data_IF_346053838061
#
_entry.id   IF_346053838061
#
_cell.length_a   1.000
_cell.length_b   1.000
_cell.length_c   1.000
_cell.angle_alpha   90.00
_cell.angle_beta   90.00
_cell.angle_gamma   90.00
#
_symmetry.space_group_name_H-M   'P 1'
#
loop_
_entity.id
_entity.type
_entity.pdbx_description
1 polymer ?
#
# COMPACT_ATOMS: atom_id res chain seq x y z
N UNK A 1 -6.33 -1.51 -18.14
CA UNK A 1 -6.02 -1.38 -19.33
C UNK A 1 -7.09 -1.27 -20.29
N UNK A 2 -6.72 -0.76 -21.59
CA UNK A 2 -7.69 -0.67 -22.36
C UNK A 2 -7.60 -2.16 -23.01
N UNK A 3 -9.11 -2.56 -23.22
CA UNK A 3 -9.90 -3.54 -23.50
C UNK A 3 -9.06 -4.34 -25.31
N UNK A 4 -8.43 -4.93 -24.91
CA UNK A 4 -7.21 -5.62 -25.72
C UNK A 4 -7.61 -6.85 -26.24
N UNK A 5 -8.81 -7.17 -27.20
CA UNK A 5 -9.18 -8.44 -27.57
C UNK A 5 -8.21 -8.55 -28.90
N UNK A 6 -7.35 -9.87 -29.19
CA UNK A 6 -7.22 -10.38 -30.29
C UNK A 6 -7.40 -11.79 -30.42
N UNK A 7 -8.40 -12.21 -31.46
CA UNK A 7 -8.85 -13.36 -31.52
C UNK A 7 -8.50 -13.93 -33.28
N UNK A 8 -8.00 -15.33 -33.11
CA UNK A 8 -7.65 -15.93 -34.11
C UNK A 8 -8.57 -16.88 -34.87
N UNK A 9 -9.78 -17.04 -35.53
CA UNK A 9 -10.89 -18.40 -35.79
C UNK A 9 -9.87 -19.14 -36.69
N UNK A 10 -9.77 -20.62 -35.87
CA UNK A 10 -8.82 -21.65 -36.15
C UNK A 10 -9.01 -21.90 -37.63
N UNK A 11 -10.40 -21.80 -38.23
CA UNK A 11 -10.32 -22.43 -39.24
C UNK A 11 -11.18 -21.51 -40.32
N UNK A 12 -11.14 -20.04 -40.53
CA UNK A 12 -11.79 -19.34 -41.01
C UNK A 12 -10.72 -18.18 -41.73
N UNK A 13 -9.10 -18.37 -41.12
CA UNK A 13 -8.45 -17.46 -41.56
C UNK A 13 -8.95 -15.84 -41.03
N UNK A 14 -9.82 -15.80 -40.82
CA UNK A 14 -10.48 -14.12 -39.85
C UNK A 14 -9.61 -14.16 -38.55
N UNK A 15 -9.14 -12.58 -38.05
CA UNK A 15 -8.72 -11.84 -37.50
C UNK A 15 -9.90 -10.84 -36.77
N UNK A 16 -9.92 -11.16 -35.53
CA UNK A 16 -10.83 -9.91 -34.61
C UNK A 16 -9.83 -9.16 -33.63
N UNK A 17 -9.82 -7.56 -33.93
CA UNK A 17 -9.13 -7.08 -32.92
C UNK A 17 -9.93 -6.21 -31.78
N UNK A 18 -10.14 -5.95 -30.81
CA UNK A 18 -10.94 -4.69 -29.85
C UNK A 18 -9.91 -4.18 -29.40
N UNK A 19 -9.50 -3.08 -29.52
CA UNK A 19 -8.78 -1.80 -28.87
C UNK A 19 -9.33 -0.93 -28.24
N UNK A 20 -9.13 -0.77 -26.81
CA UNK A 20 -9.90 0.08 -25.94
C UNK A 20 -8.53 1.66 -26.66
N UNK A 21 -8.95 2.65 -26.96
CA UNK A 21 -8.66 4.04 -27.58
C UNK A 21 -9.17 5.32 -26.93
N UNK A 22 -9.55 5.04 -25.28
CA UNK A 22 -10.02 5.87 -24.77
C UNK A 22 -9.07 6.91 -24.12
N UNK A 23 -9.08 8.17 -24.27
CA UNK A 23 -8.28 9.42 -23.58
C UNK A 23 -8.42 9.48 -22.36
N UNK A 24 -7.53 9.47 -21.47
CA UNK A 24 -7.24 10.41 -20.31
C UNK A 24 -8.54 11.02 -20.10
N UNK A 25 -9.08 11.35 -18.98
CA UNK A 25 -10.18 11.78 -18.53
C UNK A 25 -11.64 11.63 -19.33
N UNK A 26 -11.86 11.21 -20.26
CA UNK A 26 -13.05 11.33 -21.33
C UNK A 26 -14.19 10.48 -20.61
N UNK A 27 -15.65 10.89 -20.89
CA UNK A 27 -16.77 10.25 -20.40
C UNK A 27 -17.11 9.28 -21.60
N UNK A 28 -16.82 9.03 -22.69
CA UNK A 28 -17.45 8.42 -23.30
C UNK A 28 -16.21 7.30 -23.57
N UNK A 29 -16.55 6.07 -23.84
CA UNK A 29 -15.34 4.57 -23.89
C UNK A 29 -15.40 4.33 -25.01
N UNK A 30 -14.01 4.66 -26.13
CA UNK A 30 -13.44 4.42 -27.48
C UNK A 30 -12.85 3.35 -27.50
N UNK A 31 -13.71 2.51 -28.72
CA UNK A 31 -12.86 0.94 -28.78
C UNK A 31 -12.67 0.71 -30.28
N UNK A 32 -11.34 0.47 -30.40
CA UNK A 32 -11.34 0.62 -32.37
C UNK A 32 -11.17 -0.89 -32.44
N UNK A 33 -12.41 -1.51 -33.46
CA UNK A 33 -12.60 -3.23 -33.58
C UNK A 33 -12.24 -3.09 -35.14
N UNK A 34 -11.34 -4.15 -34.90
CA UNK A 34 -11.07 -4.64 -36.77
C UNK A 34 -11.40 -6.11 -36.83
N UNK A 35 -11.54 -6.06 -38.16
CA UNK A 35 -11.92 -7.86 -38.62
C UNK A 35 -10.82 -7.93 -40.03
N UNK A 36 -10.15 -8.73 -39.52
CA UNK A 36 -9.40 -8.74 -41.10
C UNK A 36 -8.97 -10.42 -41.71
N UNK A 37 -8.56 -10.75 -42.55
CA UNK A 37 -8.05 -11.90 -42.93
C UNK A 37 -6.81 -12.06 -43.01
N UNK A 38 -6.03 -13.13 -42.85
CA UNK A 38 -4.68 -13.67 -42.75
C UNK A 38 -3.77 -13.16 -43.55
N UNK A 39 -4.77 -12.94 -44.74
CA UNK A 39 -4.19 -12.83 -46.95
C UNK A 39 -4.06 -11.47 -46.78
N UNK A 40 -5.24 -10.79 -46.07
CA UNK A 40 -5.35 -9.05 -46.60
C UNK A 40 -4.01 -8.30 -45.29
N UNK A 41 -3.43 -7.37 -46.05
CA UNK A 41 -2.62 -6.43 -45.05
C UNK A 41 -2.99 -5.80 -45.20
N UNK A 42 -4.57 -5.29 -44.61
CA UNK A 42 -5.49 -3.77 -44.43
C UNK A 42 -6.17 -3.33 -43.60
N UNK A 43 -5.66 -2.15 -43.02
CA UNK A 43 -5.86 -1.71 -41.95
C UNK A 43 -7.47 -0.68 -42.39
N UNK A 44 -8.14 -1.09 -43.55
CA UNK A 44 -9.28 -0.20 -43.44
C UNK A 44 -10.51 -1.10 -43.10
N UNK A 45 -10.44 -2.50 -42.54
CA UNK A 45 -11.19 -2.94 -41.81
C UNK A 45 -11.43 -2.32 -40.12
N UNK A 46 -10.83 -1.33 -39.70
CA UNK A 46 -11.58 -1.11 -38.45
C UNK A 46 -12.87 -0.17 -38.35
N UNK A 47 -13.38 -0.09 -37.25
CA UNK A 47 -14.44 0.83 -36.62
C UNK A 47 -14.06 1.08 -35.63
N UNK A 48 -14.60 2.45 -35.08
CA UNK A 48 -14.20 2.82 -33.96
C UNK A 48 -15.75 2.97 -33.09
N UNK A 49 -16.16 2.57 -32.10
CA UNK A 49 -17.51 2.72 -31.34
C UNK A 49 -17.11 3.66 -30.41
N UNK A 50 -18.23 4.25 -29.86
CA UNK A 50 -18.21 4.98 -28.72
C UNK A 50 -19.12 4.75 -27.93
N UNK A 51 -18.94 4.41 -26.51
CA UNK A 51 -19.57 3.60 -25.37
C UNK A 51 -20.22 4.62 -24.43
N UNK A 52 -21.24 4.40 -23.80
CA UNK A 52 -21.48 5.42 -22.63
C UNK A 52 -20.94 4.70 -21.16
N UNK A 53 -20.55 3.85 -21.11
CA UNK A 53 -20.18 2.56 -20.53
C UNK A 53 -19.11 1.51 -20.94
N UNK A 54 -18.29 1.15 -20.39
CA UNK A 54 -17.23 0.16 -20.69
C UNK A 54 -17.86 -1.30 -21.24
N UNK A 55 -16.96 -1.43 -22.24
CA UNK A 55 -17.56 -2.96 -23.62
C UNK A 55 -17.33 -4.18 -22.72
N UNK A 56 -18.63 -4.35 -22.79
CA UNK A 56 -19.04 -5.80 -21.97
C UNK A 56 -19.93 -6.56 -23.07
N UNK A 57 -20.31 -7.72 -22.57
CA UNK A 57 -20.89 -9.18 -23.06
C UNK A 57 -22.11 -8.89 -24.00
N UNK A 58 -22.89 -7.48 -23.20
CA UNK A 58 -24.37 -7.43 -23.39
C UNK A 58 -23.91 -6.65 -24.68
N UNK A 59 -23.49 -5.97 -24.69
CA UNK A 59 -22.68 -5.53 -26.21
C UNK A 59 -22.97 -5.94 -27.18
N UNK A 60 -22.74 -7.31 -26.71
CA UNK A 60 -22.56 -8.58 -28.11
C UNK A 60 -24.04 -8.83 -28.57
N UNK A 61 -24.96 -8.81 -27.71
CA UNK A 61 -26.22 -10.06 -27.17
C UNK A 61 -27.07 -9.39 -28.64
N UNK A 62 -27.60 -10.37 -29.33
CA UNK A 62 -28.11 -10.84 -30.69
C UNK A 62 -29.43 -11.27 -30.55
N UNK A 63 -30.23 -10.97 -31.91
CA UNK A 63 -31.77 -11.66 -32.10
C UNK A 63 -31.74 -11.87 -33.27
N UNK A 64 -32.00 -13.35 -33.79
CA UNK A 64 -31.85 -14.06 -34.95
C UNK A 64 -33.08 -13.63 -35.69
N UNK A 65 -33.67 -13.71 -37.10
CA UNK A 65 -34.85 -13.88 -37.66
C UNK A 65 -34.54 -14.70 -38.94
N UNK A 66 -35.56 -15.84 -38.57
CA UNK A 66 -35.31 -16.30 -40.10
C UNK A 66 -36.54 -16.28 -41.03
N UNK A 67 -36.39 -15.61 -42.47
CA UNK A 67 -37.49 -15.19 -43.70
C UNK A 67 -36.96 -16.26 -44.74
N UNK A 68 -37.85 -17.61 -44.23
CA UNK A 68 -38.18 -18.63 -45.34
C UNK A 68 -37.12 -19.84 -44.93
N UNK A 69 -36.76 -20.81 -45.71
CA UNK A 69 -35.51 -21.86 -45.72
C UNK A 69 -33.97 -21.55 -45.17
N UNK A 70 -33.77 -20.53 -46.10
CA UNK A 70 -32.37 -19.83 -46.29
C UNK A 70 -32.24 -18.90 -45.83
N UNK A 71 -32.97 -18.09 -45.59
CA UNK A 71 -32.83 -16.37 -45.22
C UNK A 71 -32.37 -15.84 -43.56
N UNK A 72 -31.52 -16.10 -42.87
CA UNK A 72 -31.44 -15.67 -41.52
C UNK A 72 -30.86 -14.69 -41.37
N UNK A 73 -31.15 -13.88 -41.05
CA UNK A 73 -30.71 -12.61 -40.37
C UNK A 73 -30.18 -12.02 -38.59
N UNK A 74 -29.00 -11.50 -38.30
CA UNK A 74 -28.80 -11.46 -37.09
C UNK A 74 -28.73 -10.16 -37.01
N UNK A 75 -29.53 -9.38 -35.92
CA UNK A 75 -29.04 -8.71 -35.41
C UNK A 75 -28.75 -7.95 -34.12
N UNK A 76 -27.53 -7.11 -33.60
CA UNK A 76 -27.08 -6.62 -32.21
C UNK A 76 -28.32 -5.99 -31.77
N UNK A 77 -28.63 -5.94 -30.66
CA UNK A 77 -29.38 -5.59 -29.80
C UNK A 77 -28.64 -3.92 -29.32
N UNK A 78 -27.27 -3.72 -29.17
CA UNK A 78 -26.74 -2.89 -28.89
C UNK A 78 -26.27 -2.00 -30.26
N UNK A 79 -27.30 -0.91 -30.98
CA UNK A 79 -26.98 -0.61 -32.16
C UNK A 79 -25.99 0.92 -31.77
N UNK A 80 -25.02 0.87 -30.89
CA UNK A 80 -23.87 1.51 -30.86
C UNK A 80 -22.52 0.65 -31.55
N UNK A 81 -23.12 -0.53 -31.43
CA UNK A 81 -22.08 -1.71 -32.30
C UNK A 81 -22.69 -1.88 -33.57
N UNK A 82 -22.64 -0.87 -34.23
CA UNK A 82 -22.68 -0.65 -35.48
C UNK A 82 -23.27 -1.88 -36.65
N UNK A 83 -23.80 -1.67 -37.53
CA UNK A 83 -24.10 -3.00 -38.72
C UNK A 83 -23.02 -3.11 -39.73
N UNK A 84 -22.07 -2.10 -39.61
CA UNK A 84 -20.75 -2.58 -40.43
C UNK A 84 -20.27 -2.94 -39.91
N UNK A 85 -19.62 -3.22 -38.14
CA UNK A 85 -18.86 -4.60 -37.78
C UNK A 85 -19.39 -5.69 -38.10
N UNK A 86 -20.96 -5.97 -38.49
CA UNK A 86 -21.10 -7.16 -38.76
C UNK A 86 -21.03 -7.35 -40.07
N UNK A 87 -21.12 -6.19 -40.93
CA UNK A 87 -21.30 -6.57 -42.38
C UNK A 87 -19.71 -7.01 -42.52
N UNK A 88 -18.65 -6.75 -41.77
CA UNK A 88 -17.68 -7.11 -41.94
C UNK A 88 -17.71 -8.30 -41.67
N UNK A 89 -17.68 -8.51 -40.63
CA UNK A 89 -17.84 -10.31 -40.34
C UNK A 89 -18.47 -11.18 -40.93
N UNK A 90 -19.45 -10.51 -41.46
CA UNK A 90 -20.28 -11.63 -42.72
C UNK A 90 -19.52 -11.45 -43.69
N UNK A 91 -18.78 -10.10 -44.65
CA UNK A 91 -18.07 -10.29 -45.48
C UNK A 91 -16.45 -11.26 -45.49
N UNK A 92 -15.84 -11.07 -44.23
CA UNK A 92 -14.57 -11.40 -43.73
C UNK A 92 -15.12 -13.45 -43.52
N UNK A 93 -16.19 -13.70 -44.03
CA UNK A 93 -16.07 -15.19 -43.61
C UNK A 93 -16.84 -16.01 -44.95
N UNK A 94 -16.62 -14.76 -45.95
CA UNK A 94 -16.30 -15.37 -46.97
C UNK A 94 -17.62 -16.07 -48.31
N UNK A 95 -17.72 -16.77 -48.97
CA UNK A 95 -18.60 -17.11 -49.73
C UNK A 95 -18.81 -18.53 -49.27
N UNK A 96 -19.61 -18.77 -48.05
CA UNK A 96 -20.81 -19.53 -47.67
C UNK A 96 -22.49 -19.78 -48.04
N UNK A 97 -23.07 -20.70 -47.80
CA UNK A 97 -24.20 -20.54 -48.07
C UNK A 97 -25.15 -19.37 -46.57
N UNK A 98 -26.21 -18.59 -46.68
CA UNK A 98 -26.32 -17.30 -45.90
C UNK A 98 -26.69 -17.96 -44.74
N UNK A 99 -27.05 -19.39 -44.31
CA UNK A 99 -27.36 -20.17 -42.96
C UNK A 99 -25.87 -20.06 -42.59
N UNK A 100 -25.25 -21.18 -43.71
CA UNK A 100 -23.92 -21.34 -42.56
C UNK A 100 -22.74 -19.79 -42.42
N UNK A 101 -23.40 -18.70 -43.20
CA UNK A 101 -22.58 -17.34 -42.77
C UNK A 101 -23.12 -17.24 -41.00
N UNK A 102 -24.21 -17.25 -41.16
CA UNK A 102 -24.74 -16.94 -40.17
C UNK A 102 -24.58 -17.44 -38.86
N UNK A 103 -24.74 -18.87 -38.75
CA UNK A 103 -23.65 -20.01 -37.57
C UNK A 103 -22.53 -19.49 -37.61
N UNK A 104 -21.92 -19.31 -38.27
CA UNK A 104 -20.85 -18.52 -37.81
C UNK A 104 -20.21 -17.57 -37.47
N UNK A 105 -21.15 -16.31 -37.72
CA UNK A 105 -21.33 -15.13 -37.26
C UNK A 105 -21.91 -15.36 -35.62
N UNK A 106 -22.70 -16.41 -35.15
CA UNK A 106 -22.91 -16.83 -34.44
C UNK A 106 -22.29 -17.35 -33.16
N UNK A 107 -21.59 -18.62 -33.68
CA UNK A 107 -19.57 -18.70 -33.24
C UNK A 107 -18.73 -17.92 -32.78
N UNK A 108 -18.46 -16.65 -33.80
CA UNK A 108 -17.99 -15.64 -33.55
C UNK A 108 -18.60 -14.93 -32.39
N UNK A 109 -19.47 -14.25 -32.44
CA UNK A 109 -19.87 -13.31 -31.39
C UNK A 109 -19.85 -14.23 -30.08
N UNK A 110 -20.21 -15.57 -30.27
CA UNK A 110 -20.38 -16.27 -28.69
C UNK A 110 -18.84 -16.57 -28.05
N UNK A 111 -18.01 -16.66 -28.78
CA UNK A 111 -16.52 -16.74 -28.86
C UNK A 111 -16.09 -15.22 -28.37
N UNK A 112 -16.57 -14.27 -28.84
CA UNK A 112 -15.98 -12.67 -28.33
C UNK A 112 -16.69 -12.66 -27.17
N UNK A 113 -18.05 -12.97 -26.54
CA UNK A 113 -18.41 -12.72 -25.60
C UNK A 113 -17.85 -13.55 -24.53
N UNK A 114 -17.33 -15.03 -24.56
CA UNK A 114 -16.38 -15.89 -24.23
C UNK A 114 -14.97 -14.94 -23.79
N UNK A 115 -14.44 -14.15 -24.51
CA UNK A 115 -13.19 -13.76 -24.70
C UNK A 115 -13.23 -12.20 -23.54
N UNK A 116 -14.28 -11.81 -23.68
CA UNK A 116 -14.65 -10.59 -23.03
C UNK A 116 -14.87 -10.98 -21.60
N UNK A 117 -15.81 -12.20 -20.89
CA UNK A 117 -15.31 -12.47 -19.84
C UNK A 117 -14.25 -13.31 -19.39
N UNK A 118 -13.41 -13.53 -20.03
CA UNK A 118 -12.63 -13.78 -19.89
C UNK A 118 -10.96 -13.23 -19.74
N UNK A 119 -11.27 -11.91 -19.82
CA UNK A 119 -10.99 -10.82 -19.71
C UNK A 119 -10.79 -10.02 -17.84
N UNK A 120 -12.00 -11.20 -17.46
CA UNK A 120 -11.33 -11.24 -15.87
C UNK A 120 -10.06 -11.47 -15.51
N UNK A 121 -8.92 -10.32 -15.02
CA UNK A 121 -7.80 -11.02 -14.78
C UNK A 121 -7.83 -11.77 -13.87
N UNK A 122 -6.45 -13.04 -14.01
CA UNK A 122 -6.17 -14.00 -13.40
C UNK A 122 -4.93 -13.93 -12.80
N UNK A 123 -4.16 -14.65 -11.85
CA UNK A 123 -2.81 -14.69 -11.52
C UNK A 123 -1.79 -14.79 -12.63
N UNK A 124 -2.09 -15.86 -13.10
CA UNK A 124 -1.22 -16.27 -14.32
C UNK A 124 -1.19 -14.77 -15.59
N UNK A 125 -2.22 -14.62 -15.71
CA UNK A 125 -2.43 -13.07 -16.51
C UNK A 125 -1.47 -12.25 -15.79
N UNK A 126 -1.63 -11.87 -14.79
CA UNK A 126 -0.80 -10.54 -13.59
C UNK A 126 0.42 -10.86 -13.77
N UNK A 127 0.76 -12.02 -13.58
CA UNK A 127 2.53 -12.52 -13.53
C UNK A 127 3.16 -12.85 -14.85
N UNK A 128 1.94 -12.80 -15.87
CA UNK A 128 2.93 -12.84 -17.64
C UNK A 128 2.67 -11.42 -17.66
N UNK A 129 2.17 -10.58 -17.36
CA UNK A 129 2.43 -9.61 -17.81
C UNK A 129 3.17 -7.90 -16.63
N UNK A 130 3.79 -8.62 -15.53
CA UNK A 130 5.05 -8.32 -14.73
C UNK A 130 6.10 -8.67 -15.15
N UNK A 131 6.84 -7.01 -15.73
CA UNK A 131 7.90 -6.87 -16.02
C UNK A 131 8.92 -6.83 -14.92
N UNK A 132 9.01 -6.06 -13.63
CA UNK A 132 9.81 -6.33 -12.61
C UNK A 132 9.07 -5.68 -11.76
N UNK A 133 9.73 -6.21 -10.38
CA UNK A 133 9.04 -5.80 -9.31
C UNK A 133 10.16 -5.10 -8.04
N UNK A 134 9.98 -4.14 -7.81
CA UNK A 134 10.71 -3.36 -6.57
C UNK A 134 10.40 -3.41 -5.37
N UNK A 135 11.04 -3.87 -4.74
CA UNK A 135 10.54 -4.18 -2.70
C UNK A 135 11.55 -3.05 -1.93
N UNK A 136 10.31 -2.18 -1.24
CA UNK A 136 11.20 -1.20 -0.21
C UNK A 136 10.75 -1.13 1.00
N UNK A 137 11.02 -3.23 1.29
CA UNK A 137 10.51 -3.07 2.61
C UNK A 137 8.92 -3.86 2.81
N UNK A 138 8.36 -4.12 2.07
CA UNK A 138 7.02 -4.48 2.48
C UNK A 138 6.16 -3.90 1.12
N UNK A 139 6.79 -2.50 0.37
CA UNK A 139 5.86 -1.70 -0.28
C UNK A 139 6.52 -2.42 -1.70
N UNK A 140 5.56 -2.74 -2.45
CA UNK A 140 6.04 -2.95 -3.87
C UNK A 140 5.32 -1.82 -5.14
N UNK A 141 6.29 -1.93 -5.77
CA UNK A 141 6.57 -0.92 -6.92
C UNK A 141 6.18 -2.31 -8.47
N UNK A 142 5.21 -2.41 -8.47
CA UNK A 142 5.11 -3.53 -9.61
C UNK A 142 4.93 -2.82 -11.26
N UNK A 143 5.92 -3.32 -11.94
CA UNK A 143 5.77 -2.80 -13.13
C UNK A 143 5.78 -3.71 -14.36
N UNK A 144 4.65 -3.35 -14.71
CA UNK A 144 3.81 -3.96 -15.68
C UNK A 144 4.17 -3.85 -17.44
N UNK A 145 4.15 -4.60 -17.90
CA UNK A 145 4.61 -4.22 -19.51
C UNK A 145 3.89 -3.36 -20.33
N UNK A 146 4.49 -2.23 -20.51
CA UNK A 146 3.10 -1.35 -21.62
C UNK A 146 2.37 -0.62 -21.00
N UNK A 147 2.69 -0.56 -19.37
CA UNK A 147 2.47 0.56 -18.57
C UNK A 147 3.54 1.42 -17.62
N UNK A 148 3.92 2.61 -18.44
CA UNK A 148 5.02 2.99 -17.76
C UNK A 148 5.15 3.83 -16.31
N UNK A 149 3.86 3.55 -15.48
CA UNK A 149 4.52 4.10 -14.73
C UNK A 149 3.61 2.87 -13.57
N UNK A 150 5.19 2.48 -12.44
CA UNK A 150 4.64 1.56 -11.81
C UNK A 150 3.10 1.53 -11.27
N UNK A 151 2.89 0.56 -10.46
CA UNK A 151 1.67 -0.01 -9.67
C UNK A 151 2.13 -0.07 -8.57
N UNK A 152 1.94 0.81 -7.74
CA UNK A 152 2.10 0.64 -6.05
C UNK A 152 1.20 -0.71 -5.15
N UNK A 153 1.40 -1.39 -4.38
CA UNK A 153 0.70 -1.86 -3.69
C UNK A 153 1.80 -1.78 -2.11
N UNK A 154 0.64 -1.15 -1.25
CA UNK A 154 0.99 -1.17 0.12
C UNK A 154 0.94 -2.05 0.79
N UNK A 155 1.24 -2.82 2.28
CA UNK A 155 1.09 -3.07 3.08
C UNK A 155 -0.55 -3.66 3.47
N UNK A 156 -1.33 -2.68 3.60
CA UNK A 156 -2.45 -2.73 3.68
C UNK A 156 -3.12 -3.49 2.38
N UNK A 157 -3.08 -3.32 1.33
CA UNK A 157 -3.32 -4.22 -0.36
C UNK A 157 -2.94 -5.24 0.02
N UNK A 158 -1.58 -5.80 0.94
CA UNK A 158 -0.80 -7.57 0.91
C UNK A 158 -1.40 -8.25 1.84
N UNK A 159 -2.85 -7.81 2.99
CA UNK A 159 -3.02 -8.27 4.10
C UNK A 159 -4.24 -9.45 3.46
N UNK A 160 -5.14 -9.55 2.44
CA UNK A 160 -5.57 -10.55 1.85
C UNK A 160 -6.11 -10.14 0.43
N UNK A 161 -6.67 -11.56 -0.18
CA UNK A 161 -7.58 -11.63 -1.64
C UNK A 161 -8.37 -10.56 -1.68
N UNK A 162 -9.04 -10.17 -0.88
CA UNK A 162 -9.95 -8.62 -0.98
C UNK A 162 -9.75 -7.39 -1.06
N UNK A 163 -8.59 -7.16 -0.62
CA UNK A 163 -7.95 -5.86 -0.47
C UNK A 163 -7.42 -5.71 -1.57
N UNK A 164 -6.50 -7.00 -2.47
CA UNK A 164 -6.01 -6.95 -3.70
C UNK A 164 -6.77 -6.89 -4.85
N UNK A 165 -8.04 -7.46 -4.67
CA UNK A 165 -9.15 -7.02 -5.59
C UNK A 165 -9.36 -5.52 -5.81
N UNK A 166 -9.79 -4.87 -4.87
CA UNK A 166 -9.73 -3.60 -4.45
C UNK A 166 -9.09 -2.99 -5.00
N UNK A 167 -7.49 -3.56 -4.75
CA UNK A 167 -6.60 -2.40 -5.61
C UNK A 167 -6.27 -2.63 -7.07
N UNK A 168 -6.72 -3.95 -7.68
CA UNK A 168 -6.37 -4.35 -9.03
C UNK A 168 -7.44 -3.09 -9.87
N UNK A 169 -8.70 -3.60 -9.68
CA UNK A 169 -9.90 -2.76 -9.91
C UNK A 169 -9.95 -1.17 -9.66
N UNK A 170 -8.92 -0.59 -8.82
CA UNK A 170 -8.89 0.50 -8.47
C UNK A 170 -7.72 0.99 -9.90
N UNK A 171 -6.83 0.35 -9.57
CA UNK A 171 -5.55 0.56 -10.63
C UNK A 171 -6.12 -0.04 -12.33
N UNK A 172 -6.28 -0.72 -12.36
CA UNK A 172 -6.58 -0.92 -13.65
C UNK A 172 -8.35 -1.10 -14.35
N UNK A 173 -8.95 -0.70 -13.45
CA UNK A 173 -10.35 -0.65 -13.91
C UNK A 173 -10.86 -1.81 -14.30
N UNK A 174 -10.40 -3.23 -14.01
CA UNK A 174 -10.58 -4.35 -14.40
C UNK A 174 -10.70 -5.24 -13.36
N UNK A 175 -11.88 -6.20 -13.64
CA UNK A 175 -12.52 -7.02 -12.28
C UNK A 175 -10.71 -8.10 -12.56
N UNK A 176 -10.83 -8.98 -11.41
CA UNK A 176 -9.64 -10.08 -11.13
C UNK A 176 -10.73 -11.36 -10.36
N UNK A 177 -10.33 -12.48 -11.06
CA UNK A 177 -11.01 -14.18 -10.37
C UNK A 177 -9.75 -14.45 -10.06
N UNK A 178 -9.88 -14.14 -8.84
CA UNK A 178 -8.06 -15.03 -7.56
C UNK A 178 -8.59 -15.39 -6.68
N UNK A 179 -8.56 -16.88 -6.41
CA UNK A 179 -8.43 -17.58 -4.86
C UNK A 179 -7.76 -16.81 -3.87
N UNK A 180 -7.80 -17.73 -2.62
CA UNK A 180 -6.68 -17.17 -1.70
C UNK A 180 -5.56 -17.67 -2.39
N UNK A 181 -5.21 -19.33 -2.50
CA UNK A 181 -4.34 -19.50 -2.92
C UNK A 181 -3.37 -19.52 -3.89
N UNK A 182 -4.30 -19.16 -4.87
CA UNK A 182 -3.23 -18.47 -6.04
C UNK A 182 -3.27 -16.90 -6.12
N UNK A 183 -3.66 -15.89 -5.18
CA UNK A 183 -3.23 -14.59 -4.66
C UNK A 183 -2.03 -14.99 -3.96
N UNK A 184 -1.97 -15.38 -3.11
CA UNK A 184 -0.68 -15.76 -1.94
C UNK A 184 0.35 -16.39 -2.99
N UNK A 185 -0.03 -17.51 -3.74
CA UNK A 185 1.28 -17.91 -5.06
C UNK A 185 1.74 -16.48 -5.70
N UNK A 186 0.54 -15.74 -6.62
CA UNK A 186 0.72 -14.71 -6.78
C UNK A 186 1.69 -13.43 -6.13
N UNK A 187 1.86 -13.18 -5.17
CA UNK A 187 2.43 -12.69 -4.08
C UNK A 187 4.05 -12.98 -3.78
N UNK A 188 4.06 -14.32 -3.63
CA UNK A 188 5.40 -15.16 -3.96
C UNK A 188 5.79 -15.12 -4.35
N UNK A 189 5.66 -15.24 -5.80
CA UNK A 189 6.03 -14.16 -7.32
C UNK A 189 6.70 -13.82 -7.26
N UNK A 190 6.18 -12.68 -7.15
CA UNK A 190 6.50 -10.82 -6.93
C UNK A 190 7.40 -11.01 -5.81
N UNK A 191 7.39 -11.39 -4.57
CA UNK A 191 8.72 -11.12 -3.92
C UNK A 191 9.68 -12.15 -4.10
N UNK A 192 9.72 -13.18 -5.12
CA UNK A 192 10.90 -13.96 -5.47
C UNK A 192 11.37 -12.84 -6.49
N UNK A 193 10.96 -12.26 -7.45
CA UNK A 193 11.26 -11.32 -8.54
C UNK A 193 11.57 -10.08 -8.27
N UNK A 194 11.44 -10.07 -6.94
CA UNK A 194 11.91 -8.24 -6.38
C UNK A 194 13.12 -7.91 -6.19
N UNK A 195 13.86 -7.13 -7.28
CA UNK A 195 15.08 -6.19 -6.49
C UNK A 195 14.73 -5.45 -5.40
N UNK A 196 15.69 -5.98 -4.43
CA UNK A 196 15.26 -5.41 -2.78
C UNK A 196 16.25 -4.09 -3.06
N UNK A 197 15.18 -2.97 -2.40
CA UNK A 197 16.02 -1.84 -2.36
C UNK A 197 15.98 -1.37 -0.92
N UNK A 198 16.78 -0.39 -0.29
CA UNK A 198 16.01 0.39 1.00
C UNK A 198 15.09 1.07 1.30
N UNK A 199 14.56 1.04 2.27
CA UNK A 199 13.34 1.91 1.99
C UNK A 199 13.57 3.50 1.96
N UNK A 200 14.69 3.55 2.38
CA UNK A 200 15.20 5.25 1.50
C UNK A 200 15.16 5.27 -0.02
N UNK A 201 15.32 4.52 -1.01
CA UNK A 201 15.49 4.31 -1.87
C UNK A 201 13.77 4.69 -2.62
N UNK A 202 12.87 4.17 -1.81
CA UNK A 202 11.74 4.61 -2.27
C UNK A 202 11.39 6.31 -2.71
N UNK A 203 10.84 6.59 -3.89
CA UNK A 203 10.41 7.21 -4.27
C UNK A 203 9.54 8.24 -3.65
N UNK A 204 8.68 7.79 -3.09
CA UNK A 204 7.72 8.85 -2.18
C UNK A 204 8.25 8.67 -0.63
N UNK A 205 9.36 7.86 -0.52
CA UNK A 205 10.14 8.10 0.78
C UNK A 205 11.18 9.26 0.90
N UNK A 206 11.61 9.66 -0.57
CA UNK A 206 12.55 10.52 -0.91
C UNK A 206 12.12 11.94 -0.05
N UNK A 207 10.84 12.38 -0.41
CA UNK A 207 10.36 13.61 -0.37
C UNK A 207 10.45 13.46 1.48
N UNK A 208 9.60 12.73 2.11
CA UNK A 208 9.50 12.88 3.35
C UNK A 208 11.13 13.14 4.46
N UNK A 209 11.81 12.68 3.24
CA UNK A 209 13.43 11.94 3.86
C UNK A 209 14.03 13.58 3.51
N UNK A 210 13.53 14.19 2.41
CA UNK A 210 14.55 15.53 1.85
C UNK A 210 14.11 16.28 2.59
N UNK A 211 12.72 16.49 3.20
CA UNK A 211 11.95 17.74 4.36
C UNK A 211 12.38 17.60 5.74
N UNK A 212 12.68 16.30 6.08
CA UNK A 212 13.80 16.21 6.69
C UNK A 212 14.87 16.80 7.72
N UNK A 213 15.31 16.13 6.23
CA UNK A 213 16.93 17.06 6.21
C UNK A 213 17.05 18.48 6.14
N UNK A 214 16.12 18.44 5.16
CA UNK A 214 15.68 20.59 4.95
C UNK A 214 15.54 21.00 6.59
N UNK A 215 14.53 20.00 6.86
CA UNK A 215 14.71 20.70 8.07
C UNK A 215 15.31 20.83 9.44
N UNK A 216 16.03 19.94 9.46
CA UNK A 216 17.85 19.84 9.97
C UNK A 216 18.28 20.67 9.41
N UNK A 217 18.62 21.30 8.64
CA UNK A 217 19.61 22.04 7.86
C UNK A 217 19.30 23.62 8.35
N UNK A 218 17.77 23.57 8.27
CA UNK A 218 17.52 25.07 8.38
C UNK A 218 16.77 25.45 9.94
N UNK A 219 17.14 24.20 11.12
CA UNK A 219 16.96 24.35 12.83
C UNK A 219 18.05 24.60 13.08
N UNK A 220 17.72 25.21 14.62
CA UNK A 220 18.67 25.25 15.52
C UNK A 220 18.89 24.10 16.08
N UNK A 221 20.38 23.52 15.93
CA UNK A 221 21.30 22.24 16.52
C UNK A 221 21.73 22.61 17.92
N UNK A 222 21.66 22.32 18.48
CA UNK A 222 22.77 22.68 20.09
C UNK A 222 23.76 21.36 20.50
N UNK A 223 24.99 21.63 20.69
CA UNK A 223 25.84 20.36 20.54
C UNK A 223 25.73 20.42 22.21
N UNK A 224 24.39 19.96 23.05
CA UNK A 224 24.19 19.79 24.35
C UNK A 224 23.06 20.34 24.82
N UNK A 225 22.63 20.01 26.07
CA UNK A 225 21.49 20.66 26.52
C UNK A 225 21.91 21.73 27.48
N UNK A 226 21.69 23.34 26.52
CA UNK A 226 21.51 25.05 27.36
C UNK A 226 20.42 24.99 27.69
N UNK A 227 20.38 25.79 28.41
CA UNK A 227 18.51 26.55 29.19
C UNK A 227 18.35 26.71 28.15
N UNK A 228 19.16 27.73 26.76
CA UNK A 228 18.67 28.16 25.46
C UNK A 228 17.84 27.38 24.62
N UNK A 229 18.48 26.04 24.70
CA UNK A 229 18.07 24.89 23.82
C UNK A 229 16.68 24.11 24.35
N UNK A 230 16.47 24.56 25.74
CA UNK A 230 15.73 23.77 26.64
C UNK A 230 13.79 25.14 26.21
N UNK A 231 15.06 26.26 26.43
CA UNK A 231 13.64 27.38 26.92
C UNK A 231 12.67 27.75 24.97
N UNK A 232 14.01 27.39 24.05
CA UNK A 232 13.17 27.26 22.80
C UNK A 232 12.15 26.15 22.28
N UNK A 233 13.07 24.84 22.68
CA UNK A 233 12.24 23.74 22.74
C UNK A 233 10.95 23.61 22.89
N UNK A 234 10.71 24.40 24.68
CA UNK A 234 9.57 24.81 25.47
C UNK A 234 8.62 25.60 24.67
N UNK A 235 9.17 26.66 24.84
CA UNK A 235 8.21 28.11 24.39
C UNK A 235 7.87 28.11 22.52
N UNK A 236 8.12 27.12 22.04
CA UNK A 236 8.25 26.50 20.59
C UNK A 236 8.00 28.36 19.47
N UNK A 237 9.40 28.89 19.85
CA UNK A 237 9.99 30.27 19.14
C UNK A 237 10.71 29.98 18.35
N UNK A 238 9.27 29.76 16.93
CA UNK A 238 10.38 30.21 15.62
C UNK A 238 11.54 29.44 15.04
N UNK A 239 11.32 28.32 13.96
CA UNK A 239 12.24 27.05 13.95
C UNK A 239 12.17 26.22 14.74
N UNK A 240 12.58 25.06 14.36
CA UNK A 240 12.46 23.73 15.02
C UNK A 240 13.56 23.74 15.66
N UNK A 241 13.90 23.12 17.18
CA UNK A 241 14.99 23.20 18.04
C UNK A 241 15.49 21.69 18.43
N UNK A 242 16.67 21.32 17.84
CA UNK A 242 17.25 19.92 18.06
C UNK A 242 18.65 20.04 18.91
N UNK A 243 18.77 18.87 19.43
CA UNK A 243 20.07 18.38 20.31
C UNK A 243 20.79 17.48 19.83
N UNK A 244 22.40 18.04 19.59
CA UNK A 244 22.87 17.01 19.76
C UNK A 244 23.69 16.24 20.93
N UNK A 245 23.65 15.42 21.59
CA UNK A 245 24.38 15.40 22.45
C UNK A 245 25.26 13.88 23.20
N UNK A 246 26.03 13.73 23.19
CA UNK A 246 26.89 12.29 23.15
C UNK A 246 27.26 11.33 21.74
N UNK A 247 27.13 11.81 20.59
CA UNK A 247 26.87 11.69 19.59
C UNK A 247 25.30 10.96 18.90
N UNK A 248 24.32 11.63 19.56
CA UNK A 248 22.64 11.81 19.83
C UNK A 248 22.03 12.54 19.57
N UNK A 249 21.45 12.46 17.85
CA UNK A 249 20.42 13.55 17.99
C UNK A 249 19.18 13.09 18.46
N UNK A 250 18.43 14.68 18.99
CA UNK A 250 17.03 14.41 20.12
C UNK A 250 16.36 14.97 18.99
N UNK A 251 15.64 14.14 18.45
CA UNK A 251 14.46 14.73 17.43
C UNK A 251 12.97 15.09 18.26
N UNK A 252 12.14 16.09 18.74
CA UNK A 252 10.66 16.01 19.50
C UNK A 252 10.27 15.43 18.50
N UNK A 253 9.19 14.61 19.29
CA UNK A 253 8.56 13.79 18.46
C UNK A 253 7.20 14.63 17.43
N UNK A 254 6.85 15.70 17.83
CA UNK A 254 5.72 17.03 17.56
C UNK A 254 6.71 17.02 16.23
N UNK A 255 7.63 16.69 16.35
CA UNK A 255 8.30 17.74 14.79
C UNK A 255 8.38 16.58 13.54
N UNK A 256 8.25 15.23 13.84
CA UNK A 256 8.05 13.86 13.35
C UNK A 256 6.63 14.01 12.34
N UNK A 257 5.57 14.66 13.79
CA UNK A 257 4.47 14.29 13.36
C UNK A 257 3.47 15.37 12.72
N UNK A 258 4.44 16.77 12.54
CA UNK A 258 4.10 17.82 11.96
C UNK A 258 4.63 17.30 10.51
N UNK A 259 5.80 17.15 9.87
CA UNK A 259 6.50 16.58 9.10
C UNK A 259 5.40 15.60 8.26
N UNK A 260 5.15 14.67 9.26
CA UNK A 260 4.09 13.62 8.20
C UNK A 260 2.51 14.00 7.64
N UNK A 261 2.12 14.94 8.67
CA UNK A 261 1.08 16.05 8.14
C UNK A 261 0.85 17.07 7.10
N UNK A 262 2.28 17.22 6.71
CA UNK A 262 2.59 17.79 5.45
C UNK A 262 2.68 17.13 4.17
N UNK A 263 2.91 16.18 4.44
CA UNK A 263 2.52 15.17 3.27
C UNK A 263 1.00 15.33 2.65
N UNK A 264 1.53 15.34 1.01
CA UNK A 264 -0.06 15.00 0.39
C UNK A 264 -0.86 13.49 0.60
N UNK A 265 0.27 12.60 0.67
CA UNK A 265 0.14 11.09 1.09
C UNK A 265 0.64 11.02 2.74
N UNK A 266 -0.88 10.44 3.46
CA UNK A 266 -0.32 10.38 5.26
C UNK A 266 0.84 9.51 5.04
N UNK A 267 1.91 9.32 5.38
CA UNK A 267 2.89 8.52 5.55
C UNK A 267 2.69 8.08 7.26
N UNK A 268 2.54 6.28 7.02
CA UNK A 268 2.15 5.73 8.78
C UNK A 268 3.64 5.90 9.67
N UNK A 269 2.96 5.99 10.68
CA UNK A 269 4.42 6.00 12.02
C UNK A 269 5.25 4.90 11.86
N UNK A 270 4.62 3.70 11.49
CA UNK A 270 5.50 2.56 11.16
C UNK A 270 6.13 2.38 10.19
N UNK A 271 5.85 3.06 9.34
CA UNK A 271 6.54 3.38 7.71
C UNK A 271 7.78 4.20 8.22
N UNK A 272 7.33 5.52 8.95
CA UNK A 272 8.95 6.47 9.39
C UNK A 272 10.13 5.86 10.19
N UNK A 273 9.57 4.91 11.03
CA UNK A 273 10.23 3.61 11.79
C UNK A 273 11.53 3.03 10.82
N UNK A 274 10.45 2.31 10.02
CA UNK A 274 11.37 1.49 8.68
C UNK A 274 12.44 2.63 7.93
N UNK A 275 12.11 3.74 7.76
CA UNK A 275 13.17 4.55 7.10
C UNK A 275 14.16 4.93 7.31
N UNK A 276 14.18 5.09 8.71
CA UNK A 276 15.41 5.22 9.50
C UNK A 276 15.57 4.34 10.58
N UNK A 277 15.46 3.13 10.63
CA UNK A 277 15.68 1.68 10.94
C UNK A 277 17.21 2.02 11.58
N UNK A 278 18.09 1.85 10.84
CA UNK A 278 19.34 2.13 10.86
C UNK A 278 20.04 3.31 11.41
N UNK A 279 19.27 3.87 11.43
CA UNK A 279 19.50 5.18 12.31
C UNK A 279 19.13 5.39 13.58
N UNK A 280 18.13 4.24 14.25
CA UNK A 280 17.50 5.08 15.32
C UNK A 280 18.29 4.44 16.30
N UNK A 281 18.33 4.98 17.20
CA UNK A 281 18.92 3.92 18.86
C UNK A 281 18.34 3.04 19.39
N UNK A 282 17.33 3.07 19.22
CA UNK A 282 16.28 2.40 20.11
C UNK A 282 14.89 1.82 19.05
N UNK A 283 14.42 0.42 19.14
CA UNK A 283 13.41 0.58 18.24
C UNK A 283 12.26 0.81 18.39
N UNK A 284 11.91 1.30 20.27
CA UNK A 284 11.07 1.56 20.85
C UNK A 284 10.69 3.23 20.42
N UNK A 285 10.55 3.85 19.11
CA UNK A 285 10.49 5.03 18.51
C UNK A 285 9.62 5.82 19.34
N UNK A 286 9.11 5.65 20.90
CA UNK A 286 8.71 7.09 20.96
C UNK A 286 8.04 7.05 22.53
N UNK A 287 9.95 6.72 23.42
CA UNK A 287 9.35 6.11 24.78
C UNK A 287 10.36 6.85 25.83
N UNK A 288 11.46 7.71 25.31
CA UNK A 288 11.95 8.87 26.52
C UNK A 288 11.19 10.38 26.32
N UNK A 289 10.68 10.02 27.96
CA UNK A 289 9.77 11.33 27.91
C UNK A 289 11.05 12.06 29.11
N UNK A 290 11.24 12.89 28.46
CA UNK A 290 12.35 13.79 29.43
C UNK A 290 11.35 15.12 30.07
N UNK A 291 11.51 15.43 31.29
CA UNK A 291 10.90 16.39 32.04
C UNK A 291 12.12 17.50 32.21
N UNK A 292 11.88 18.11 30.76
CA UNK A 292 12.63 19.83 30.78
C UNK A 292 12.47 20.73 31.77
N UNK A 293 13.33 20.90 32.38
CA UNK A 293 13.08 21.90 33.75
C UNK A 293 14.28 23.36 32.88
N UNK A 294 13.47 24.17 33.10
CA UNK A 294 14.24 25.72 32.69
C UNK A 294 14.70 26.01 34.11
N UNK A 295 15.61 26.83 34.28
CA UNK A 295 16.43 28.24 35.07
C UNK A 295 14.87 28.80 35.97
N UNK A 296 13.79 28.88 35.08
CA UNK A 296 12.52 29.37 35.84
C UNK A 296 11.92 28.04 36.50
N UNK A 297 12.31 26.77 36.51
CA UNK A 297 12.11 25.68 37.34
C UNK A 297 10.29 24.80 36.53
N UNK A 298 10.42 25.79 35.71
CA UNK A 298 8.94 25.16 34.51
C UNK A 298 9.33 24.02 34.17
N UNK A 299 9.03 22.86 34.35
CA UNK A 299 9.12 21.27 34.04
C UNK A 299 8.38 20.86 32.84
N UNK A 300 8.36 20.59 31.30
CA UNK A 300 7.13 19.35 30.98
C UNK A 300 7.66 18.45 30.67
N UNK A 301 7.23 17.27 29.86
CA UNK A 301 7.51 15.95 29.08
C UNK A 301 7.44 16.43 28.11
N UNK A 302 8.48 15.81 27.54
CA UNK A 302 8.27 15.78 26.10
C UNK A 302 8.88 14.60 25.09
N UNK A 303 8.50 14.24 24.74
CA UNK A 303 9.03 12.76 23.43
C UNK A 303 9.60 13.18 22.36
N UNK A 304 10.65 12.09 22.36
CA UNK A 304 12.02 12.25 21.41
C UNK A 304 11.66 11.24 20.37
N UNK A 305 12.56 11.16 19.39
CA UNK A 305 13.10 10.37 18.36
C UNK A 305 14.59 10.37 18.81
N UNK A 306 15.38 9.34 18.64
CA UNK A 306 16.35 9.52 18.85
C UNK A 306 17.92 9.06 17.81
N UNK A 307 18.16 9.60 17.18
CA UNK A 307 18.93 8.80 16.50
C UNK A 307 20.80 8.88 16.50
N UNK A 308 20.86 8.19 15.87
CA UNK A 308 22.86 7.86 15.93
C UNK A 308 23.31 9.02 14.93
N UNK A 309 23.77 10.51 15.65
CA UNK A 309 24.42 11.39 14.82
C UNK A 309 25.43 11.22 14.10
N UNK A 310 26.59 10.76 14.62
CA UNK A 310 27.62 9.97 13.86
C UNK A 310 27.34 9.14 12.29
N UNK A 311 26.59 8.54 12.07
CA UNK A 311 25.74 7.54 11.56
C UNK A 311 25.00 8.35 10.18
N UNK A 312 24.04 9.15 10.82
CA UNK A 312 23.65 9.97 10.38
C UNK A 312 24.29 10.84 9.18
N UNK A 313 25.30 11.48 9.97
CA UNK A 313 26.66 12.21 8.83
C UNK A 313 27.27 11.64 7.86
N UNK A 314 27.30 10.58 7.91
CA UNK A 314 27.98 9.38 7.05
C UNK A 314 27.03 8.84 5.67
N UNK A 315 25.84 8.89 6.56
CA UNK A 315 25.08 8.37 5.11
C UNK A 315 24.02 9.72 4.51
N UNK A 316 24.26 10.80 5.03
CA UNK A 316 23.79 12.06 4.45
C UNK A 316 24.95 13.13 4.55
N UNK A 317 25.62 13.25 3.47
CA UNK A 317 26.79 14.29 3.65
C UNK A 317 26.56 15.44 3.64
N UNK A 318 25.39 16.03 3.42
CA UNK A 318 24.60 17.38 3.50
C UNK A 318 24.80 17.52 5.16
N UNK A 319 24.49 16.64 5.92
CA UNK A 319 24.43 16.87 7.44
C UNK A 319 25.76 17.60 7.75
N UNK A 320 26.97 17.01 7.04
CA UNK A 320 28.46 17.11 8.02
C UNK A 320 28.29 18.52 7.71
N UNK A 321 28.28 19.21 7.14
CA UNK A 321 28.64 20.64 6.89
C UNK A 321 27.76 21.57 7.96
N UNK A 322 26.82 20.93 8.40
CA UNK A 322 25.68 21.39 9.77
C UNK A 322 26.24 21.75 11.06
N UNK A 323 26.86 23.54 10.95
CA UNK A 323 26.87 23.84 11.99
C UNK A 323 26.22 24.27 13.22
N UNK A 324 26.89 23.15 14.43
CA UNK A 324 25.98 22.95 16.31
C UNK A 324 26.55 24.38 16.62
N UNK A 325 25.03 24.84 17.55
CA UNK A 325 25.57 25.80 18.35
C UNK A 325 26.18 25.55 19.43
N UNK A 326 27.60 25.23 19.76
CA UNK A 326 28.11 25.44 20.73
C UNK A 326 27.89 25.22 21.77
N UNK A 327 27.52 24.83 22.58
CA UNK A 327 27.31 25.14 24.44
C UNK A 327 28.80 24.94 24.89
N UNK A 328 28.35 26.04 25.60
CA UNK A 328 29.84 26.32 26.70
C UNK A 328 29.87 25.28 27.82
N UNK A 329 31.48 24.66 28.05
CA UNK A 329 31.66 23.74 29.33
C UNK A 329 30.62 24.04 30.22
N UNK A 330 30.34 25.10 31.39
CA UNK A 330 29.92 25.43 32.10
C UNK A 330 28.07 25.89 31.89
N UNK A 331 27.53 25.54 30.43
CA UNK A 331 26.27 25.48 30.19
C UNK A 331 25.63 24.19 29.82
N UNK A 332 26.53 23.01 29.74
CA UNK A 332 26.14 21.68 29.57
C UNK A 332 25.75 21.73 30.85
N UNK A 333 24.66 21.64 31.99
CA UNK A 333 24.07 20.82 32.80
C UNK A 333 24.09 19.73 32.73
N UNK A 334 24.66 19.18 33.87
CA UNK A 334 24.23 17.81 33.99
C UNK A 334 22.99 17.74 34.26
N UNK A 335 22.17 17.64 32.89
CA UNK A 335 20.74 16.90 33.27
C UNK A 335 21.05 15.27 33.76
N UNK A 336 20.63 14.85 35.23
CA UNK A 336 20.30 14.03 35.35
C UNK A 336 19.00 13.72 34.16
N UNK A 337 19.27 12.99 33.55
CA UNK A 337 18.66 12.09 32.54
C UNK A 337 18.32 11.17 33.41
N UNK A 338 17.49 11.37 33.97
CA UNK A 338 16.75 10.22 35.06
C UNK A 338 16.30 9.57 34.08
N UNK A 339 17.25 8.07 33.93
CA UNK A 339 16.85 7.29 32.78
C UNK A 339 15.16 6.61 33.28
N UNK A 340 14.29 7.24 33.16
CA UNK A 340 12.96 6.42 33.49
C UNK A 340 12.63 5.25 32.74
N UNK A 341 13.97 4.14 32.01
CA UNK A 341 13.84 2.97 31.59
C UNK A 341 12.83 1.96 32.67
N UNK A 342 12.47 2.61 33.94
CA UNK A 342 11.53 2.20 34.61
C UNK A 342 10.19 2.90 34.76
N UNK A 343 9.59 2.15 33.36
CA UNK A 343 7.81 1.94 33.67
C UNK A 343 7.28 2.39 32.44
N UNK A 344 7.53 1.42 31.60
CA UNK A 344 6.74 1.05 30.22
C UNK A 344 5.25 0.09 30.64
N UNK A 345 5.15 0.14 31.74
CA UNK A 345 3.41 -0.09 32.31
C UNK A 345 2.82 0.91 32.31
N UNK A 346 2.30 1.46 31.02
CA UNK A 346 0.90 2.36 30.77
C UNK A 346 -0.32 1.55 31.43
N UNK A 347 -0.60 1.46 32.44
CA UNK A 347 -1.81 1.34 33.09
C UNK A 347 -1.03 1.24 33.99
N UNK A 348 -1.25 2.15 35.25
CA UNK A 348 -1.69 1.94 36.58
C UNK A 348 -2.76 1.53 37.33
N UNK A 349 -3.15 0.11 37.10
CA UNK A 349 -3.94 -0.46 37.54
C UNK A 349 -3.39 -0.34 38.73
N UNK A 350 -3.65 0.20 39.95
CA UNK A 350 -3.60 0.69 41.47
C UNK A 350 -3.56 -0.76 42.31
N UNK A 351 -2.24 -1.76 42.46
CA UNK A 351 -2.00 -2.90 43.06
C UNK A 351 -3.56 -3.23 43.56
N UNK A 352 -4.12 -2.69 44.82
CA UNK A 352 -5.38 -2.95 45.14
C UNK A 352 -6.54 -3.63 44.71
N UNK A 353 -6.60 -2.53 43.04
CA UNK A 353 -7.50 -3.17 42.06
C UNK A 353 -7.33 -4.14 41.42
N UNK A 354 -5.57 -4.20 41.04
CA UNK A 354 -5.30 -5.69 40.18
C UNK A 354 -5.82 -7.01 40.97
N UNK A 355 -5.33 -6.79 42.50
CA UNK A 355 -5.53 -7.72 43.43
C UNK A 355 -7.17 -8.15 43.63
N UNK A 356 -7.88 -7.53 43.40
CA UNK A 356 -9.64 -7.26 43.47
C UNK A 356 -9.50 -7.97 41.96
N UNK A 357 -9.47 -7.78 40.72
CA UNK A 357 -9.59 -8.37 39.81
C UNK A 357 -8.87 -9.88 39.34
N UNK A 358 -8.01 -10.47 40.16
CA UNK A 358 -7.18 -11.45 40.23
C UNK A 358 -8.45 -12.25 41.76
N UNK A 359 -8.53 -11.41 42.53
CA UNK A 359 -9.52 -12.66 43.45
C UNK A 359 -11.25 -12.64 42.45
N UNK A 360 -11.65 -11.44 41.61
CA UNK A 360 -12.49 -11.83 41.58
C UNK A 360 -12.63 -13.37 40.18
N UNK A 361 -11.50 -13.43 39.63
CA UNK A 361 -11.59 -14.28 38.28
C UNK A 361 -10.94 -15.86 39.10
N UNK A 362 -10.24 -15.57 40.30
CA UNK A 362 -10.00 -16.73 40.93
C UNK A 362 -11.56 -17.28 41.71
N UNK A 363 -12.32 -16.66 42.36
CA UNK A 363 -13.16 -17.02 42.51
C UNK A 363 -14.45 -17.89 41.66
N UNK A 364 -14.17 -17.26 40.44
CA UNK A 364 -14.94 -17.83 38.95
C UNK A 364 -14.33 -19.24 38.91
N UNK A 365 -12.88 -19.56 39.04
CA UNK A 365 -12.78 -21.13 38.77
C UNK A 365 -12.49 -21.57 39.75
N UNK A 366 -12.98 -20.94 41.06
CA UNK A 366 -13.18 -21.85 41.70
C UNK A 366 -14.94 -22.53 41.84
N UNK A 367 -15.51 -21.43 41.53
CA UNK A 367 -17.47 -21.79 41.17
C UNK A 367 -17.66 -22.62 40.00
N UNK A 368 -16.63 -22.27 39.18
CA UNK A 368 -16.48 -22.89 37.87
C UNK A 368 -15.83 -24.37 37.23
N UNK A 369 -15.36 -24.86 38.62
CA UNK A 369 -14.61 -26.08 39.01
C UNK A 369 -13.55 -26.35 38.12
N UNK A 370 -12.72 -25.24 37.72
CA UNK A 370 -11.96 -24.95 36.43
C UNK A 370 -10.75 -25.99 37.04
N UNK A 371 -9.89 -27.08 35.95
CA UNK A 371 -8.62 -27.38 36.83
C UNK A 371 -7.80 -26.22 36.22
N UNK A 372 -6.69 -26.01 37.62
CA UNK A 372 -5.39 -25.35 36.75
C UNK A 372 -4.48 -25.69 37.88
N UNK A 373 -3.17 -25.52 36.92
CA UNK A 373 -1.86 -26.04 37.19
C UNK A 373 -1.64 -25.85 38.94
N UNK A 374 -1.00 -26.57 39.98
CA UNK A 374 -0.85 -26.53 40.95
C UNK A 374 0.06 -25.55 41.71
N UNK A 375 0.93 -25.19 40.55
CA UNK A 375 2.10 -23.84 40.90
C UNK A 375 0.97 -22.45 40.63
N UNK A 376 0.16 -22.30 39.76
CA UNK A 376 -0.29 -21.73 39.45
C UNK A 376 -1.27 -21.17 40.25
N UNK A 377 -2.18 -22.05 40.98
CA UNK A 377 -2.90 -21.92 42.14
C UNK A 377 -2.14 -21.28 43.48
N UNK A 378 -0.61 -22.10 43.76
CA UNK A 378 0.13 -21.75 44.70
C UNK A 378 0.64 -20.31 44.84
N UNK A 379 0.68 -19.51 43.49
CA UNK A 379 1.15 -18.09 43.28
C UNK A 379 0.26 -17.39 43.20
N UNK A 380 -1.13 -17.73 42.73
CA UNK A 380 -2.00 -17.05 42.88
C UNK A 380 -2.80 -16.51 44.39
N UNK A 381 -2.75 -17.88 45.26
CA UNK A 381 -2.82 -17.90 46.84
C UNK A 381 -2.27 -17.19 47.26
N UNK A 382 -0.91 -17.21 47.16
CA UNK A 382 0.43 -16.37 47.63
C UNK A 382 0.34 -14.83 47.36
N UNK A 383 -0.31 -14.17 46.35
CA UNK A 383 -0.79 -12.92 45.60
C UNK A 383 -2.36 -12.17 46.60
N UNK A 384 -3.12 -13.09 46.50
CA UNK A 384 -4.39 -12.77 47.68
C UNK A 384 -4.69 -12.78 48.44
N UNK A 385 -3.64 -13.80 49.26
CA UNK A 385 -3.57 -13.70 50.74
C UNK A 385 -2.68 -12.72 51.39
N UNK A 386 -2.99 -11.90 52.21
CA UNK A 386 -2.02 -11.20 52.97
C UNK A 386 -1.12 -11.23 54.59
N UNK A 387 -1.94 -12.58 54.59
CA UNK A 387 -1.01 -13.25 55.72
C UNK A 387 0.40 -14.26 55.00
N UNK A 388 0.50 -14.26 54.31
CA UNK A 388 1.64 -14.90 53.21
C UNK A 388 2.59 -13.48 52.91
N UNK A 389 2.44 -12.36 52.86
CA UNK A 389 3.21 -11.57 52.93
C UNK A 389 4.04 -10.87 53.83
N UNK A 390 3.54 -11.24 55.03
CA UNK A 390 4.29 -11.01 56.42
C UNK A 390 5.29 -11.71 56.37
N UNK A 391 5.88 -12.96 55.80
CA UNK A 391 7.27 -13.92 56.27
C UNK A 391 8.28 -12.94 55.39
N UNK A 392 8.39 -12.22 54.94
CA UNK A 392 9.65 -11.42 54.67
C UNK A 392 9.67 -10.00 54.32
N UNK A 393 9.60 -9.70 55.75
CA UNK A 393 10.70 -8.53 56.61
C UNK A 393 11.27 -9.01 57.37
#
# INVERSE_FOLDING_TARGET
MPVSVLYKHPSLNIIIKITDITKKNETLFRYKLCIFSEDLKQEDNCSIIELTSPLSKSDFEYEVYERGQDDVIIKIKNEEIDDTFFKRLRNAIGDFSKKEVADKVIELLEKLKELLEKQVANDVFILSMTEKVKDYGGILDVYFKGINVPKRIEEDDLLDSRGFKKWFIQNFRTRIKITEDEYSSLIQNWFNMAERHYVSEDPLTSFFLENFLSTLNNSYIYNGWTNEAMDRLLNNQGAFTFVVFQGKLWVPAKVMQSLRKAEKTPIKAEKIRSLFKDFLINDNSVKDVFTVTNDKKVSKSVKFWVFDWEKMKIYYPSLSNKELIEASDEQKQEIDIIDNIKNNYKNIIDIPTLLSYIRILWDKVQEENIQIDKNLEDDIRFVIDPANQKDMD
#
